data_IF_428112495010
#
_entry.id   IF_428112495010
#
_cell.length_a   1.000
_cell.length_b   1.000
_cell.length_c   1.000
_cell.angle_alpha   90.00
_cell.angle_beta   90.00
_cell.angle_gamma   90.00
#
_symmetry.space_group_name_H-M   'P 1'
#
loop_
_entity.id
_entity.type
_entity.pdbx_description
1 polymer ?
#
# COMPACT_ATOMS: atom_id res chain seq x y z
N UNK A 1 -48.16 -63.02 6.96
CA UNK A 1 -46.65 -62.62 7.32
C UNK A 1 -46.21 -62.66 6.20
N UNK A 2 -45.87 -61.39 5.47
CA UNK A 2 -45.10 -60.82 4.47
C UNK A 2 -44.71 -59.60 4.65
N UNK A 3 -43.26 -59.73 5.00
CA UNK A 3 -42.40 -58.28 5.60
C UNK A 3 -41.75 -57.96 4.00
N UNK A 4 -42.33 -56.87 3.92
CA UNK A 4 -41.60 -55.83 2.91
C UNK A 4 -40.44 -55.42 3.09
N UNK A 5 -39.01 -56.45 2.65
CA UNK A 5 -37.74 -55.72 2.72
C UNK A 5 -37.49 -54.77 1.79
N UNK A 6 -37.61 -53.57 2.10
CA UNK A 6 -37.39 -52.16 1.38
C UNK A 6 -35.79 -52.28 1.21
N UNK A 7 -35.08 -52.59 0.31
CA UNK A 7 -33.55 -52.74 0.18
C UNK A 7 -32.68 -51.17 0.23
N UNK A 8 -32.26 -51.17 1.57
CA UNK A 8 -31.45 -50.29 1.80
C UNK A 8 -30.69 -49.59 0.57
N UNK A 9 -30.24 -50.13 0.09
CA UNK A 9 -29.12 -50.07 -1.19
C UNK A 9 -30.33 -48.77 -2.15
N UNK A 10 -31.44 -48.94 -2.50
CA UNK A 10 -32.13 -48.09 -3.79
C UNK A 10 -32.43 -46.91 -2.71
N UNK A 11 -32.41 -47.23 -1.56
CA UNK A 11 -32.29 -45.37 -0.63
C UNK A 11 -31.46 -44.96 -0.47
N UNK A 12 -29.75 -45.52 -0.63
CA UNK A 12 -28.92 -44.72 -0.73
C UNK A 12 -28.38 -44.34 -1.93
N UNK A 13 -29.17 -44.86 -3.23
CA UNK A 13 -28.69 -44.64 -4.08
C UNK A 13 -29.29 -42.98 -4.62
N UNK A 14 -30.69 -42.89 -4.43
CA UNK A 14 -31.74 -41.91 -4.46
C UNK A 14 -31.09 -40.21 -3.82
N UNK A 15 -30.19 -40.69 -2.33
CA UNK A 15 -29.84 -39.80 -1.56
C UNK A 15 -28.67 -39.20 -2.25
N UNK A 16 -27.83 -39.95 -2.88
CA UNK A 16 -26.69 -39.36 -3.40
C UNK A 16 -27.06 -38.99 -5.17
N UNK A 17 -28.10 -39.18 -5.88
CA UNK A 17 -28.39 -38.61 -6.65
C UNK A 17 -28.97 -36.81 -6.87
N UNK A 18 -29.54 -36.96 -5.75
CA UNK A 18 -30.24 -35.69 -5.11
C UNK A 18 -29.34 -34.50 -4.32
N UNK A 19 -27.95 -35.42 -4.00
CA UNK A 19 -26.84 -34.11 -3.51
C UNK A 19 -26.24 -33.74 -4.71
N UNK A 20 -25.91 -34.43 -5.45
CA UNK A 20 -25.16 -34.15 -6.85
C UNK A 20 -26.06 -33.21 -7.53
N UNK A 21 -27.53 -33.17 -7.66
CA UNK A 21 -28.68 -32.48 -8.49
C UNK A 21 -28.24 -30.89 -7.99
N UNK A 22 -28.07 -31.01 -6.75
CA UNK A 22 -28.06 -29.90 -5.76
C UNK A 22 -26.97 -28.64 -5.68
N UNK A 23 -25.49 -29.89 -5.77
CA UNK A 23 -24.35 -29.16 -6.23
C UNK A 23 -24.32 -28.83 -7.94
N UNK A 24 -25.09 -29.26 -8.58
CA UNK A 24 -25.21 -28.71 -10.26
C UNK A 24 -26.10 -27.64 -10.38
N UNK A 25 -26.74 -27.51 -9.55
CA UNK A 25 -27.73 -25.75 -9.16
C UNK A 25 -26.72 -24.86 -8.16
N UNK A 26 -26.02 -24.86 -7.45
CA UNK A 26 -24.77 -24.30 -6.96
C UNK A 26 -23.89 -24.05 -8.28
N UNK A 27 -23.85 -24.84 -9.29
CA UNK A 27 -22.56 -24.48 -10.47
C UNK A 27 -23.95 -23.13 -11.40
N UNK A 28 -24.67 -23.59 -11.82
CA UNK A 28 -26.10 -22.19 -12.17
C UNK A 28 -25.95 -21.39 -11.24
N UNK A 29 -25.13 -21.22 -10.22
CA UNK A 29 -25.33 -19.61 -9.03
C UNK A 29 -25.06 -18.50 -9.98
N UNK A 30 -25.98 -17.65 -9.19
CA UNK A 30 -25.55 -15.91 -9.53
C UNK A 30 -24.55 -15.78 -9.31
N UNK A 31 -23.65 -16.16 -7.91
CA UNK A 31 -22.68 -16.04 -7.22
C UNK A 31 -21.36 -16.47 -8.28
N UNK A 32 -21.34 -17.44 -9.41
CA UNK A 32 -20.47 -17.89 -10.29
C UNK A 32 -20.65 -16.62 -11.18
N UNK A 33 -21.46 -16.25 -11.55
CA UNK A 33 -21.62 -15.37 -12.48
C UNK A 33 -20.78 -13.79 -11.97
N UNK A 34 -21.34 -13.91 -10.66
CA UNK A 34 -20.66 -12.59 -9.99
C UNK A 34 -19.34 -12.56 -9.75
N UNK A 35 -19.11 -13.88 -9.99
CA UNK A 35 -17.78 -13.88 -9.26
C UNK A 35 -16.75 -13.53 -11.09
N UNK A 36 -17.14 -14.16 -12.15
CA UNK A 36 -16.44 -13.83 -13.29
C UNK A 36 -16.69 -12.73 -13.61
N UNK A 37 -17.73 -11.94 -13.48
CA UNK A 37 -18.17 -10.30 -13.68
C UNK A 37 -17.11 -9.33 -13.12
N UNK A 38 -16.85 -10.12 -11.92
CA UNK A 38 -16.12 -9.25 -10.50
C UNK A 38 -14.64 -9.51 -11.49
N UNK A 39 -14.30 -10.66 -11.93
CA UNK A 39 -12.96 -11.02 -12.69
C UNK A 39 -12.32 -10.13 -13.80
N UNK A 40 -13.73 -9.85 -14.38
CA UNK A 40 -13.46 -9.40 -15.56
C UNK A 40 -13.14 -7.89 -15.40
N UNK A 41 -14.06 -7.56 -14.60
CA UNK A 41 -13.59 -5.97 -14.37
C UNK A 41 -12.51 -6.14 -13.73
N UNK A 42 -11.86 -6.62 -12.24
CA UNK A 42 -10.96 -6.14 -11.72
C UNK A 42 -9.65 -6.58 -12.92
N UNK A 43 -9.89 -7.32 -13.93
CA UNK A 43 -8.79 -7.33 -14.95
C UNK A 43 -8.60 -5.93 -15.98
N UNK A 44 -9.93 -5.53 -16.46
CA UNK A 44 -9.92 -4.37 -17.28
C UNK A 44 -9.22 -2.95 -16.37
N UNK A 45 -9.61 -3.35 -14.94
CA UNK A 45 -9.51 -2.37 -14.34
C UNK A 45 -7.88 -2.16 -14.25
N UNK A 46 -7.44 -3.53 -13.78
CA UNK A 46 -6.02 -3.56 -13.10
C UNK A 46 -4.97 -2.82 -14.49
N UNK A 47 -5.61 -3.59 -15.96
CA UNK A 47 -4.74 -2.46 -17.03
C UNK A 47 -4.64 -1.19 -17.33
N UNK A 48 -6.23 -0.62 -16.99
CA UNK A 48 -6.42 0.72 -16.76
C UNK A 48 -5.27 0.94 -16.20
N UNK A 49 -4.97 1.26 -14.86
CA UNK A 49 -4.06 1.22 -13.31
C UNK A 49 -2.70 1.73 -13.88
N UNK A 50 -2.20 0.10 -14.84
CA UNK A 50 -1.00 0.02 -15.54
C UNK A 50 -0.97 0.91 -16.22
N UNK A 51 -1.60 1.40 -17.34
CA UNK A 51 -1.30 2.35 -17.99
C UNK A 51 -1.02 3.53 -17.50
N UNK A 52 -2.22 4.26 -16.41
CA UNK A 52 -2.29 5.40 -15.46
C UNK A 52 -0.29 5.40 -14.93
N UNK A 53 -0.10 4.24 -14.58
CA UNK A 53 1.57 4.33 -13.78
C UNK A 53 1.83 4.69 -14.89
N UNK A 54 2.24 3.92 -15.81
CA UNK A 54 3.67 4.13 -16.73
C UNK A 54 3.13 5.30 -17.88
N UNK A 55 2.25 6.07 -18.35
CA UNK A 55 2.12 7.29 -19.15
C UNK A 55 1.65 8.16 -18.39
N UNK A 56 1.17 7.97 -17.15
CA UNK A 56 1.22 9.43 -15.75
C UNK A 56 2.20 9.66 -15.30
N UNK A 57 2.37 8.98 -13.92
CA UNK A 57 3.18 8.44 -12.79
C UNK A 57 4.56 8.75 -12.97
N UNK A 58 5.04 7.95 -14.13
CA UNK A 58 6.44 7.95 -14.54
C UNK A 58 6.57 8.97 -15.25
N UNK A 59 6.31 9.27 -15.98
CA UNK A 59 6.75 11.02 -16.83
C UNK A 59 6.34 12.21 -15.55
N UNK A 60 5.39 11.85 -14.57
CA UNK A 60 5.19 13.05 -14.15
C UNK A 60 6.61 12.72 -13.10
N UNK A 61 6.95 11.53 -12.36
CA UNK A 61 8.01 11.63 -11.18
C UNK A 61 9.27 12.11 -12.09
N UNK A 62 9.44 12.22 -13.94
CA UNK A 62 10.49 12.46 -14.43
C UNK A 62 10.68 13.80 -14.33
N UNK A 63 9.58 14.88 -14.21
CA UNK A 63 9.34 16.24 -14.25
C UNK A 63 9.49 16.63 -12.99
N UNK A 64 8.92 16.10 -11.83
CA UNK A 64 9.14 16.48 -10.31
C UNK A 64 10.85 16.15 -9.97
N UNK A 65 11.33 15.36 -10.42
CA UNK A 65 12.55 15.17 -10.57
C UNK A 65 13.41 16.36 -10.92
N UNK A 66 13.44 16.54 -12.01
CA UNK A 66 14.19 17.16 -12.88
C UNK A 66 13.38 18.99 -11.92
N UNK A 67 12.56 19.45 -11.52
CA UNK A 67 12.50 20.13 -10.66
C UNK A 67 13.29 20.64 -9.18
N UNK A 68 13.14 19.63 -8.29
CA UNK A 68 13.51 19.05 -7.35
C UNK A 68 15.19 19.43 -7.27
N UNK A 69 15.79 18.88 -8.50
CA UNK A 69 17.35 18.55 -8.99
C UNK A 69 17.83 20.47 -9.09
N UNK A 70 16.77 20.97 -9.99
CA UNK A 70 16.95 22.43 -9.97
C UNK A 70 17.06 23.21 -8.84
N UNK A 71 15.71 22.94 -7.79
CA UNK A 71 15.82 23.85 -6.64
C UNK A 71 17.10 23.50 -5.92
N UNK A 72 17.31 22.19 -5.79
CA UNK A 72 18.22 21.51 -4.68
C UNK A 72 19.74 22.20 -4.87
N UNK A 73 20.12 22.34 -6.42
CA UNK A 73 20.94 23.34 -7.06
C UNK A 73 21.18 24.86 -6.95
N UNK A 74 20.11 25.41 -6.93
CA UNK A 74 19.83 27.31 -6.35
C UNK A 74 20.16 26.97 -5.08
N UNK A 75 19.49 25.62 -4.20
CA UNK A 75 19.59 26.15 -2.63
C UNK A 75 20.92 26.14 -2.31
N UNK A 76 21.80 25.55 -3.11
CA UNK A 76 23.33 24.86 -2.58
C UNK A 76 24.04 26.31 -2.74
N UNK A 77 23.62 26.77 -4.11
CA UNK A 77 24.21 28.15 -4.59
C UNK A 77 24.17 29.73 -3.32
N UNK A 78 22.71 29.22 -3.52
CA UNK A 78 22.13 30.43 -2.35
C UNK A 78 22.82 30.09 -0.89
N UNK A 79 22.88 29.10 -0.21
CA UNK A 79 23.83 28.85 0.79
C UNK A 79 25.28 29.10 0.80
N UNK A 80 25.97 29.15 -0.67
CA UNK A 80 27.59 29.53 -0.61
C UNK A 80 27.34 31.22 -0.61
N UNK A 81 26.57 32.06 -0.99
CA UNK A 81 26.21 33.63 -1.31
C UNK A 81 25.87 33.81 0.28
N UNK A 82 25.19 33.54 0.57
CA UNK A 82 24.69 33.57 2.56
C UNK A 82 25.08 32.40 3.42
N UNK A 83 25.66 32.84 3.90
CA UNK A 83 26.98 31.80 4.49
C UNK A 83 25.54 31.73 6.12
N UNK A 84 25.41 30.87 6.54
CA UNK A 84 23.85 30.55 7.80
C UNK A 84 25.20 31.31 8.99
N UNK A 85 24.29 32.37 9.51
CA UNK A 85 24.52 33.08 11.27
C UNK A 85 23.64 32.38 12.15
N UNK A 86 24.09 32.15 13.25
CA UNK A 86 23.53 31.07 13.99
C UNK A 86 23.08 33.04 15.32
N UNK A 87 21.90 32.51 15.45
CA UNK A 87 21.08 33.27 16.38
C UNK A 87 20.43 32.29 17.42
N UNK A 88 21.36 32.84 18.96
CA UNK A 88 20.69 31.79 19.93
C UNK A 88 19.32 32.45 20.61
N UNK A 89 18.39 31.98 19.96
CA UNK A 89 17.51 32.51 21.03
C UNK A 89 17.23 31.72 22.09
N UNK A 90 16.61 31.57 22.94
CA UNK A 90 15.81 30.64 24.07
C UNK A 90 14.58 29.90 24.14
N UNK A 91 14.17 29.94 22.65
CA UNK A 91 13.11 28.83 22.29
C UNK A 91 13.99 28.08 21.28
N UNK A 92 14.68 28.36 20.39
CA UNK A 92 15.51 27.53 19.55
C UNK A 92 16.31 26.68 20.31
N UNK A 93 16.19 25.62 19.58
CA UNK A 93 17.38 24.04 20.03
C UNK A 93 17.32 24.47 21.66
N UNK A 94 16.25 24.73 22.43
CA UNK A 94 16.01 24.11 23.46
C UNK A 94 15.82 23.08 24.26
N UNK A 95 16.34 22.74 25.15
CA UNK A 95 16.67 21.35 25.90
C UNK A 95 16.72 21.40 27.42
N UNK A 96 15.55 20.49 28.19
CA UNK A 96 15.31 20.36 29.31
C UNK A 96 16.07 19.57 29.68
N UNK A 97 16.19 18.54 28.78
CA UNK A 97 17.20 17.25 29.44
C UNK A 97 17.66 16.83 27.99
N UNK A 98 18.35 16.06 27.95
CA UNK A 98 19.45 15.55 27.37
C UNK A 98 18.57 14.50 26.57
N UNK A 99 18.85 13.63 25.43
CA UNK A 99 18.26 12.11 24.83
C UNK A 99 18.61 11.30 25.53
N UNK A 100 18.37 10.21 25.25
CA UNK A 100 19.12 9.11 25.98
C UNK A 100 20.34 7.98 25.29
N UNK A 101 20.45 9.17 24.35
CA UNK A 101 21.82 8.54 23.39
C UNK A 101 22.99 9.97 23.65
N UNK A 102 22.71 10.88 23.70
CA UNK A 102 23.66 11.79 24.13
C UNK A 102 22.44 13.00 23.71
N UNK A 103 23.48 14.88 23.25
CA UNK A 103 22.98 16.06 23.42
C UNK A 103 22.14 15.99 21.79
N UNK A 104 22.81 15.70 21.05
CA UNK A 104 22.00 16.03 19.99
C UNK A 104 21.31 15.13 19.12
N UNK A 105 20.38 15.71 18.01
CA UNK A 105 18.99 15.15 17.88
C UNK A 105 19.44 13.69 16.38
N UNK A 106 18.36 12.94 16.44
CA UNK A 106 18.73 11.64 15.77
C UNK A 106 19.32 11.89 14.50
N UNK A 107 18.89 12.83 13.89
CA UNK A 107 19.23 13.38 12.49
C UNK A 107 20.12 14.82 12.43
N UNK A 108 21.20 14.56 13.63
CA UNK A 108 21.84 15.93 13.73
C UNK A 108 23.29 15.57 12.49
N UNK A 109 23.06 17.40 12.10
CA UNK A 109 24.31 17.65 10.67
C UNK A 109 24.93 18.91 11.06
N UNK A 110 26.48 18.52 11.84
CA UNK A 110 26.68 19.75 12.01
C UNK A 110 26.64 20.77 10.90
N UNK A 111 26.82 20.72 9.48
CA UNK A 111 26.68 21.79 8.48
C UNK A 111 25.49 22.16 8.57
N UNK A 112 24.74 21.95 9.04
CA UNK A 112 23.22 22.64 8.85
C UNK A 112 22.44 23.31 10.58
N UNK A 113 22.96 22.53 11.52
CA UNK A 113 22.58 22.54 12.82
C UNK A 113 23.60 22.90 13.87
N UNK A 114 23.17 23.82 14.62
CA UNK A 114 23.85 24.20 15.80
C UNK A 114 23.91 23.37 16.86
N UNK A 115 25.15 22.59 17.59
CA UNK A 115 25.12 21.35 18.25
C UNK A 115 24.39 22.11 19.45
N UNK A 116 23.98 21.41 20.41
CA UNK A 116 23.83 21.78 21.40
C UNK A 116 24.24 21.59 22.67
N UNK A 117 25.64 21.78 22.60
CA UNK A 117 26.60 21.69 23.72
C UNK A 117 27.37 23.01 23.78
N UNK A 118 27.11 23.28 22.74
CA UNK A 118 27.87 25.43 22.10
C UNK A 118 26.83 26.31 22.75
#
# INVERSE_FOLDING_TARGET
>A
MAARIVSSQVAASVKRAGARFQSTTAQNSSFLAEREAVKKHAAESAETWKKITLFVAIPSLFAAGANAYNIYHAHHEHQKHHPKEWVKYPYINFRARDFFWGKEALFFNPKVNLSASE
#
